data_IF_732910038615
#
_entry.id   IF_732910038615
#
_cell.length_a   1.000
_cell.length_b   1.000
_cell.length_c   1.000
_cell.angle_alpha   90.00
_cell.angle_beta   90.00
_cell.angle_gamma   90.00
#
_symmetry.space_group_name_H-M   'P 1'
#
loop_
_entity.id
_entity.type
_entity.pdbx_description
1 polymer ?
#
# COMPACT_ATOMS: atom_id res chain seq x y z
N UNK A 1 32.02 -34.92 -22.05
CA UNK A 1 30.60 -34.86 -21.70
C UNK A 1 30.36 -34.43 -20.02
N UNK A 2 30.11 -33.68 -19.25
CA UNK A 2 30.52 -32.98 -18.34
C UNK A 2 29.27 -33.28 -17.23
N UNK A 3 28.37 -34.66 -16.95
CA UNK A 3 27.82 -34.90 -16.31
C UNK A 3 28.02 -34.43 -14.60
N UNK A 4 28.69 -33.49 -13.92
CA UNK A 4 28.87 -33.09 -12.67
C UNK A 4 28.60 -31.82 -12.89
N UNK A 5 28.62 -31.02 -13.80
CA UNK A 5 27.77 -29.74 -14.32
C UNK A 5 26.38 -29.78 -13.92
N UNK A 6 25.95 -30.72 -14.65
CA UNK A 6 24.56 -30.84 -14.93
C UNK A 6 23.70 -31.40 -14.01
N UNK A 7 24.16 -32.13 -12.73
CA UNK A 7 24.05 -33.10 -11.86
C UNK A 7 23.72 -31.60 -10.59
N UNK A 8 24.41 -30.69 -10.54
CA UNK A 8 24.46 -29.70 -9.59
C UNK A 8 23.57 -28.53 -10.06
N UNK A 9 23.54 -28.32 -11.12
CA UNK A 9 22.45 -27.19 -11.79
C UNK A 9 20.85 -28.11 -11.51
N UNK A 10 20.89 -28.96 -11.44
CA UNK A 10 19.33 -29.68 -11.32
C UNK A 10 19.40 -29.77 -9.95
N UNK A 11 20.14 -30.37 -9.01
CA UNK A 11 19.86 -30.03 -7.29
C UNK A 11 19.91 -28.90 -7.30
N UNK A 12 20.73 -27.48 -7.65
CA UNK A 12 19.92 -26.21 -7.18
C UNK A 12 18.95 -25.65 -7.48
N UNK A 13 18.38 -26.18 -8.55
CA UNK A 13 16.77 -26.16 -9.21
C UNK A 13 16.40 -26.65 -8.22
N UNK A 14 16.32 -27.74 -7.99
CA UNK A 14 15.09 -28.59 -7.02
C UNK A 14 15.47 -28.00 -5.51
N UNK A 15 16.46 -27.74 -5.09
CA UNK A 15 16.53 -27.18 -4.04
C UNK A 15 15.84 -25.70 -3.96
N UNK A 16 15.72 -24.38 -5.01
CA UNK A 16 15.28 -23.73 -5.64
C UNK A 16 13.70 -23.56 -5.20
N UNK A 17 13.02 -25.25 -6.07
CA UNK A 17 11.42 -25.02 -6.37
C UNK A 17 11.23 -25.74 -5.03
N UNK A 18 11.68 -26.61 -4.48
CA UNK A 18 11.03 -27.43 -3.37
C UNK A 18 11.90 -26.72 -1.35
N UNK A 19 12.05 -25.79 -1.54
CA UNK A 19 12.79 -25.10 -0.38
C UNK A 19 12.61 -24.19 0.07
N UNK A 20 13.29 -22.94 -1.31
CA UNK A 20 13.33 -21.89 -0.92
C UNK A 20 11.62 -21.30 -1.45
N UNK A 21 11.36 -21.36 -2.09
CA UNK A 21 9.75 -21.35 -2.66
C UNK A 21 9.09 -21.06 -1.52
N UNK A 22 8.61 -22.38 -1.26
CA UNK A 22 7.47 -22.59 -0.12
C UNK A 22 7.85 -22.00 1.37
N UNK A 23 9.67 -21.64 1.37
CA UNK A 23 9.80 -20.96 2.69
C UNK A 23 9.24 -19.21 2.49
N UNK A 24 9.15 -19.05 1.21
CA UNK A 24 9.16 -17.52 1.06
C UNK A 24 7.25 -17.57 0.93
N UNK A 25 6.89 -18.16 -0.09
CA UNK A 25 5.23 -18.30 0.42
C UNK A 25 4.95 -18.15 1.87
N UNK A 26 5.37 -19.41 2.28
CA UNK A 26 4.83 -19.29 4.09
C UNK A 26 5.65 -17.67 5.09
N UNK A 27 6.49 -17.11 4.48
CA UNK A 27 6.62 -16.07 4.82
C UNK A 27 5.59 -14.64 4.91
N UNK A 28 5.52 -14.93 3.35
CA UNK A 28 3.89 -14.03 2.45
C UNK A 28 2.59 -14.74 3.19
N UNK A 29 2.64 -15.73 3.59
CA UNK A 29 1.42 -15.91 3.78
C UNK A 29 1.15 -15.40 5.59
N UNK A 30 2.33 -15.85 6.31
CA UNK A 30 2.12 -15.14 7.70
C UNK A 30 2.32 -13.71 7.88
N UNK A 31 2.97 -12.67 7.37
CA UNK A 31 2.75 -11.69 6.89
C UNK A 31 1.33 -10.89 6.50
N UNK A 32 0.79 -11.61 5.30
CA UNK A 32 -0.91 -11.47 5.57
C UNK A 32 -1.60 -11.93 6.68
N UNK A 33 -1.59 -12.54 7.19
CA UNK A 33 -2.67 -12.87 8.94
C UNK A 33 -2.23 -12.02 9.39
N UNK A 34 -0.59 -11.87 9.76
CA UNK A 34 -0.45 -10.84 10.96
C UNK A 34 -1.17 -9.47 10.61
N UNK A 35 -0.73 -9.11 8.80
CA UNK A 35 -1.50 -7.22 8.31
C UNK A 35 -2.94 -7.50 8.69
N UNK A 36 -3.49 -9.19 8.32
CA UNK A 36 -5.03 -8.69 8.60
C UNK A 36 -5.40 -8.51 9.89
N UNK A 37 -5.13 -8.93 11.19
CA UNK A 37 -5.09 -9.16 12.60
C UNK A 37 -4.74 -7.80 13.43
N UNK A 38 -3.74 -7.04 12.50
CA UNK A 38 -3.37 -5.68 12.70
C UNK A 38 -4.71 -4.67 12.47
N UNK A 39 -4.87 -5.01 11.23
CA UNK A 39 -6.19 -3.90 10.53
C UNK A 39 -7.50 -4.34 11.36
N UNK A 40 -8.15 -5.66 11.55
CA UNK A 40 -9.04 -5.97 12.29
C UNK A 40 -9.24 -5.73 13.87
N UNK A 41 -7.67 -5.52 14.21
CA UNK A 41 -7.56 -5.10 15.70
C UNK A 41 -7.85 -3.17 15.67
N UNK A 42 -7.46 -2.35 14.56
CA UNK A 42 -7.17 -1.07 14.40
C UNK A 42 -8.59 -0.17 13.92
N UNK A 43 -9.27 -1.13 12.76
CA UNK A 43 -10.18 -0.96 11.78
C UNK A 43 -11.42 -1.70 11.86
N UNK A 44 -11.52 -2.67 12.76
CA UNK A 44 -12.76 -3.43 13.11
C UNK A 44 -13.56 -3.56 14.01
N UNK A 45 -14.90 -4.26 14.15
CA UNK A 45 -16.15 -3.58 14.91
C UNK A 45 -15.76 -3.54 16.35
N UNK A 46 -14.55 -4.10 16.68
CA UNK A 46 -13.89 -3.67 18.21
C UNK A 46 -12.97 -2.38 18.27
N UNK A 47 -12.74 -1.93 17.00
CA UNK A 47 -11.44 -0.67 17.33
C UNK A 47 -12.27 0.32 17.72
N UNK A 48 -11.44 0.45 18.96
CA UNK A 48 -11.32 2.38 19.65
C UNK A 48 -11.28 3.30 18.43
N UNK A 49 -12.06 3.86 17.94
CA UNK A 49 -11.96 4.79 17.07
C UNK A 49 -11.04 5.93 17.77
N UNK A 50 -9.82 5.78 17.98
CA UNK A 50 -9.11 6.85 18.16
C UNK A 50 -9.25 8.00 17.65
N UNK A 51 -9.55 9.41 18.12
CA UNK A 51 -9.49 10.67 17.44
C UNK A 51 -8.60 10.60 16.12
N UNK A 52 -8.80 11.36 15.63
CA UNK A 52 -7.47 11.67 14.61
C UNK A 52 -6.24 13.17 15.18
N UNK A 53 -6.11 12.49 16.54
CA UNK A 53 -4.98 13.59 17.25
C UNK A 53 -3.69 12.73 16.87
N UNK A 54 -3.22 13.70 15.62
CA UNK A 54 -1.76 12.87 15.28
C UNK A 54 -1.36 13.59 13.52
N UNK A 55 -2.46 13.64 13.34
CA UNK A 55 -2.09 13.80 11.84
C UNK A 55 -1.68 15.25 11.59
N UNK A 56 -0.78 15.27 11.20
CA UNK A 56 0.01 16.58 11.00
C UNK A 56 -0.41 17.44 9.90
N UNK A 57 -1.50 17.87 9.83
CA UNK A 57 -1.95 18.64 8.66
C UNK A 57 -1.13 20.06 8.15
N UNK A 58 0.11 19.28 7.30
CA UNK A 58 0.47 20.12 6.64
C UNK A 58 -0.52 21.03 6.07
N UNK A 59 -0.40 22.43 6.30
CA UNK A 59 -1.45 23.17 5.21
C UNK A 59 -1.16 23.10 3.77
N UNK A 60 -2.44 22.36 3.19
CA UNK A 60 -2.24 21.76 2.17
C UNK A 60 -1.74 22.95 1.00
N UNK A 61 -0.94 22.42 0.29
CA UNK A 61 0.00 23.55 -0.52
C UNK A 61 -1.39 23.80 -1.76
N UNK A 62 -1.46 25.31 -1.90
CA UNK A 62 -2.49 25.50 -2.99
C UNK A 62 -2.48 24.94 -4.35
N UNK A 63 -1.56 24.10 -4.64
CA UNK A 63 -1.74 23.28 -5.75
C UNK A 63 -0.49 21.96 -5.44
N UNK A 64 -1.01 21.02 -6.18
CA UNK A 64 -0.01 19.71 -6.28
C UNK A 64 0.05 19.58 -7.43
N UNK A 65 0.86 19.30 -8.29
CA UNK A 65 1.10 19.15 -9.43
C UNK A 65 1.07 17.82 -9.98
N UNK A 66 0.27 17.18 -11.13
CA UNK A 66 -0.35 16.08 -11.53
C UNK A 66 0.80 14.98 -11.35
N UNK A 67 1.98 15.00 -11.85
CA UNK A 67 3.22 14.32 -11.56
C UNK A 67 4.03 13.81 -10.54
N UNK A 68 3.13 14.71 -9.50
CA UNK A 68 3.56 14.67 -7.97
C UNK A 68 2.20 14.15 -7.04
N UNK A 69 1.31 13.85 -7.89
CA UNK A 69 0.29 13.43 -7.07
C UNK A 69 0.08 12.23 -6.53
N UNK A 70 0.60 11.18 -7.20
CA UNK A 70 0.27 9.71 -6.69
C UNK A 70 0.86 9.65 -5.57
N UNK A 71 2.78 9.93 -5.78
CA UNK A 71 3.03 10.53 -4.21
C UNK A 71 3.29 10.85 -3.22
N UNK A 72 2.72 12.28 -3.23
CA UNK A 72 2.22 12.84 -2.66
C UNK A 72 0.74 12.16 -1.94
N UNK A 73 0.73 11.47 -2.64
CA UNK A 73 -1.40 11.02 -2.19
C UNK A 73 -0.76 9.65 -1.53
N UNK A 74 0.14 8.86 -1.61
CA UNK A 74 0.85 8.15 -0.66
C UNK A 74 1.62 8.43 0.53
N UNK A 75 2.44 9.47 0.22
CA UNK A 75 2.76 9.62 1.25
C UNK A 75 1.50 10.25 2.53
N UNK A 76 0.56 10.93 2.07
CA UNK A 76 -0.43 11.01 2.84
C UNK A 76 -1.35 10.30 3.30
N UNK A 77 -1.61 9.08 3.19
CA UNK A 77 -2.08 7.69 3.33
C UNK A 77 -0.90 7.05 4.65
N UNK A 78 0.38 6.60 3.94
CA UNK A 78 1.08 6.31 5.08
C UNK A 78 1.22 7.22 6.49
N UNK A 79 1.04 8.27 6.22
CA UNK A 79 0.83 9.11 6.93
C UNK A 79 0.28 9.06 8.40
N UNK A 80 -1.40 8.61 7.71
CA UNK A 80 -2.61 8.18 8.09
C UNK A 80 -2.43 7.03 9.13
N UNK A 81 -2.09 6.10 8.14
CA UNK A 81 -1.97 4.80 8.75
C UNK A 81 -0.86 4.89 9.85
N UNK A 82 0.23 5.29 9.71
CA UNK A 82 1.00 5.02 11.07
C UNK A 82 0.73 5.94 11.97
N UNK A 83 0.01 6.73 11.41
CA UNK A 83 -0.61 7.69 13.13
C UNK A 83 -1.76 6.37 13.97
N UNK A 84 -2.09 5.64 13.24
CA UNK A 84 -2.82 4.73 13.76
C UNK A 84 -2.62 3.42 14.38
N UNK A 85 -1.15 3.14 14.46
CA UNK A 85 -0.23 2.08 14.65
C UNK A 85 0.04 1.11 13.88
N UNK A 86 0.18 1.53 12.36
CA UNK A 86 0.37 0.10 11.49
C UNK A 86 1.79 0.87 11.33
N UNK A 87 2.93 -0.81 11.49
CA UNK A 87 3.56 -0.54 10.65
C UNK A 87 4.16 0.00 9.47
N UNK A 88 5.35 0.13 9.62
CA UNK A 88 5.74 0.91 8.27
C UNK A 88 5.55 0.14 6.92
N UNK A 89 5.99 -0.73 7.08
CA UNK A 89 5.91 -1.98 5.86
C UNK A 89 4.73 -2.15 5.39
N UNK A 90 3.54 -1.99 6.23
CA UNK A 90 1.85 -2.60 6.09
C UNK A 90 1.20 -1.37 5.27
N UNK A 91 1.37 -0.27 6.22
CA UNK A 91 1.14 1.46 5.61
C UNK A 91 1.68 1.51 4.05
N UNK A 92 2.90 1.53 3.49
CA UNK A 92 3.27 1.67 2.04
C UNK A 92 2.56 0.43 1.30
N UNK A 93 2.10 -0.33 1.69
CA UNK A 93 1.34 -1.68 1.01
C UNK A 93 0.16 -1.54 0.96
N UNK A 94 -0.81 -1.10 1.74
CA UNK A 94 -1.95 -0.35 1.81
C UNK A 94 -1.74 0.94 0.75
N UNK A 95 -1.12 1.97 1.18
CA UNK A 95 -0.90 2.98 0.17
C UNK A 95 -0.73 2.73 -1.07
N UNK A 96 -0.06 1.90 -1.14
CA UNK A 96 0.15 1.79 -3.14
C UNK A 96 -1.40 1.20 -3.21
N UNK A 97 -1.78 0.44 -2.71
CA UNK A 97 -3.07 -0.34 -3.21
C UNK A 97 -4.53 0.51 -3.22
N UNK A 98 -4.01 1.70 -2.50
CA UNK A 98 -5.28 2.44 -2.26
C UNK A 98 -5.18 3.44 -3.38
N UNK A 99 -3.62 4.05 -3.66
CA UNK A 99 -3.33 5.00 -5.34
C UNK A 99 -4.06 4.35 -6.30
N UNK A 100 -3.33 2.87 -6.23
CA UNK A 100 -4.34 1.89 -7.21
C UNK A 100 -5.96 1.77 -7.51
N UNK A 101 -6.18 1.74 -6.40
CA UNK A 101 -8.18 1.61 -6.30
C UNK A 101 -8.47 2.90 -6.52
N UNK A 102 -8.13 4.20 -6.40
CA UNK A 102 -8.65 4.92 -6.31
C UNK A 102 -8.07 6.07 -7.87
N UNK A 103 -7.42 5.05 -8.61
CA UNK A 103 -6.49 5.99 -9.78
C UNK A 103 -6.71 6.89 -10.65
N UNK A 104 -8.35 6.55 -10.86
CA UNK A 104 -9.35 7.66 -11.76
C UNK A 104 -9.65 8.42 -11.08
N UNK A 105 -10.71 8.21 -9.77
CA UNK A 105 -11.36 9.18 -8.86
C UNK A 105 -10.60 10.14 -8.39
N UNK A 106 -9.12 9.94 -8.13
CA UNK A 106 -8.63 10.95 -7.59
C UNK A 106 -7.38 11.29 -8.34
N UNK A 107 -7.60 11.25 -9.47
CA UNK A 107 -6.61 11.36 -10.81
C UNK A 107 -4.78 11.22 -10.44
N UNK A 108 -4.85 9.57 -9.75
CA UNK A 108 -3.61 9.24 -9.22
C UNK A 108 -2.84 8.93 -10.16
N UNK A 109 -3.01 8.86 -11.90
CA UNK A 109 -2.35 8.33 -13.10
C UNK A 109 -0.84 8.66 -12.74
N UNK A 110 -0.52 7.67 -13.25
CA UNK A 110 1.21 7.89 -13.89
C UNK A 110 1.15 9.16 -14.67
N UNK A 111 1.92 10.29 -14.46
CA UNK A 111 1.68 10.93 -15.37
C UNK A 111 3.40 11.36 -15.58
N UNK A 112 4.22 11.56 -16.56
CA UNK A 112 5.35 11.64 -16.67
C UNK A 112 5.54 13.28 -16.01
N UNK A 113 7.10 13.70 -15.83
CA UNK A 113 7.22 14.92 -15.65
C UNK A 113 7.70 15.28 -17.12
N UNK A 114 6.93 16.96 -17.36
CA UNK A 114 7.79 17.28 -18.16
C UNK A 114 8.08 19.01 -17.90
N UNK A 115 9.30 19.26 -17.84
CA UNK A 115 9.79 20.53 -17.27
C UNK A 115 8.72 22.14 -18.32
N UNK A 116 8.41 21.73 -18.96
CA UNK A 116 7.81 22.91 -19.80
C UNK A 116 6.24 22.84 -19.49
N UNK A 117 5.84 21.94 -18.50
CA UNK A 117 4.49 21.81 -18.18
C UNK A 117 3.87 21.97 -16.66
N UNK A 118 3.52 22.55 -16.20
CA UNK A 118 2.77 22.43 -14.72
C UNK A 118 1.32 22.37 -14.86
N UNK A 119 0.71 21.32 -15.22
CA UNK A 119 -0.91 20.61 -14.81
C UNK A 119 -1.01 20.81 -13.15
N UNK A 120 -1.73 21.49 -12.55
CA UNK A 120 -2.01 21.87 -10.61
C UNK A 120 -3.17 21.07 -10.72
N UNK A 121 -3.64 20.34 -9.19
CA UNK A 121 -5.11 20.26 -8.66
C UNK A 121 -4.77 20.92 -7.52
N UNK A 122 -5.74 21.16 -7.67
CA UNK A 122 -6.47 21.81 -6.30
C UNK A 122 -6.42 20.95 -5.25
N UNK A 123 -5.00 21.23 -4.12
CA UNK A 123 -4.65 20.47 -3.35
C UNK A 123 -5.72 20.98 -1.81
N UNK A 124 -5.88 21.91 -1.95
CA UNK A 124 -6.79 22.05 -0.76
C UNK A 124 -8.20 21.20 -0.44
N UNK A 125 -8.83 21.14 -1.42
CA UNK A 125 -9.68 20.01 -1.81
C UNK A 125 -9.64 18.46 -2.22
N UNK A 126 -8.55 18.16 -2.70
CA UNK A 126 -7.85 17.08 -3.24
C UNK A 126 -7.74 16.51 -2.00
N UNK A 127 -7.00 17.02 -1.10
CA UNK A 127 -6.31 16.16 0.04
C UNK A 127 -7.09 16.22 0.79
N UNK A 128 -8.62 16.55 1.50
CA UNK A 128 -9.62 15.89 1.96
C UNK A 128 -10.69 14.88 1.19
N UNK A 129 -10.55 15.05 0.02
CA UNK A 129 -11.08 14.11 -0.67
C UNK A 129 -10.44 12.48 -0.26
N UNK A 130 -9.10 12.74 -0.22
CA UNK A 130 -8.06 11.81 0.16
C UNK A 130 -8.70 11.20 1.16
N UNK A 131 -8.33 11.81 2.26
CA UNK A 131 -8.33 11.35 3.93
C UNK A 131 -10.21 10.90 3.98
N UNK A 132 -11.12 11.56 3.50
CA UNK A 132 -12.75 10.45 3.20
C UNK A 132 -12.30 9.48 2.76
N UNK A 133 -11.49 8.92 1.66
CA UNK A 133 -11.60 8.27 0.86
C UNK A 133 -11.09 6.86 1.98
N UNK A 134 -9.91 7.25 2.30
CA UNK A 134 -9.05 6.15 3.65
C UNK A 134 -10.02 5.37 4.37
N UNK A 135 -10.80 6.42 5.28
CA UNK A 135 -12.06 5.53 6.02
C UNK A 135 -12.34 4.10 5.36
N UNK A 136 -12.68 4.61 4.41
CA UNK A 136 -14.10 4.06 3.39
C UNK A 136 -13.15 2.66 2.95
N UNK A 137 -12.03 2.91 2.10
CA UNK A 137 -11.10 2.38 1.68
C UNK A 137 -10.69 0.91 3.18
N UNK A 138 -10.41 1.75 3.83
CA UNK A 138 -9.84 0.32 5.25
C UNK A 138 -10.73 -0.50 5.46
N UNK A 139 -12.32 -0.17 5.80
CA UNK A 139 -13.36 -0.65 6.11
C UNK A 139 -13.91 -2.06 5.03
N UNK A 140 -13.35 -1.17 3.93
CA UNK A 140 -13.57 -2.39 2.95
C UNK A 140 -12.33 -3.57 2.78
N UNK A 141 -11.74 -3.17 2.92
CA UNK A 141 -10.38 -4.09 3.50
C UNK A 141 -10.57 -4.97 4.53
N UNK A 142 -10.80 -4.21 5.86
CA UNK A 142 -11.24 -5.08 7.03
C UNK A 142 -12.30 -6.32 7.02
N UNK A 143 -13.14 -5.43 6.20
CA UNK A 143 -14.18 -6.66 5.74
C UNK A 143 -14.27 -8.03 4.46
N UNK A 144 -13.22 -7.60 4.28
CA UNK A 144 -12.19 -8.59 2.90
C UNK A 144 -12.87 -8.34 1.55
N UNK A 145 -13.72 -7.02 1.66
CA UNK A 145 -14.22 -6.67 0.09
C UNK A 145 -13.06 -6.22 -1.17
N UNK A 146 -11.82 -5.59 -0.46
CA UNK A 146 -11.16 -5.40 -1.06
C UNK A 146 -9.67 -6.30 -0.41
N UNK A 147 -8.87 -7.36 -1.66
CA UNK A 147 -7.78 -8.22 -1.17
C UNK A 147 -6.56 -7.37 -0.31
N UNK A 148 -6.10 -7.89 0.32
CA UNK A 148 -5.08 -7.05 1.20
C UNK A 148 -4.05 -7.54 -0.53
N UNK A 149 -2.87 -6.40 -0.23
CA UNK A 149 -1.81 -6.30 -0.90
C UNK A 149 -0.88 -7.79 -1.06
N UNK A 150 -0.66 -8.44 -2.16
CA UNK A 150 0.21 -9.80 -1.97
C UNK A 150 -0.56 -10.68 -1.58
N UNK A 151 -1.81 -11.23 -1.26
CA UNK A 151 -3.11 -11.86 -1.66
C UNK A 151 -2.95 -12.39 -2.74
N UNK A 152 -2.63 -13.01 -3.09
CA UNK A 152 -3.03 -14.27 -4.41
C UNK A 152 -4.30 -15.19 -4.55
N UNK A 153 -5.33 -14.79 -4.70
CA UNK A 153 -6.38 -15.40 -5.49
C UNK A 153 -6.16 -16.02 -5.68
#
# INVERSE_FOLDING_TARGET
MNYYLFAVNVVIFLFFRDVLRPLEAMTHEGEIDALRRIINKTFGSDGQGHPMDGIRERPPFAKTSKHDARGDCVRIVVDHLLARGLPLWAAYQLAYSFADAHKTDLKLEFVPFTADSYEAIDASVWCKEIIRCIQAYMNDVAKGSIPLPGSVS
#
